data_IF_641437753760
#
_entry.id   IF_641437753760
#
_cell.length_a   1.000
_cell.length_b   1.000
_cell.length_c   1.000
_cell.angle_alpha   90.00
_cell.angle_beta   90.00
_cell.angle_gamma   90.00
#
_symmetry.space_group_name_H-M   'P 1'
#
loop_
_entity.id
_entity.type
_entity.pdbx_description
1 polymer ?
#
# COMPACT_ATOMS: atom_id res chain seq x y z
N UNK A 1 22.32 2.98 -42.38
CA UNK A 1 21.63 2.64 -42.99
C UNK A 1 21.60 1.29 -42.87
N UNK A 2 20.49 0.81 -41.97
CA UNK A 2 19.84 -0.32 -41.68
C UNK A 2 18.24 -0.64 -41.23
N UNK A 3 17.82 -1.10 -42.37
CA UNK A 3 16.03 -1.15 -42.67
C UNK A 3 15.48 -0.83 -41.17
N UNK A 4 14.35 0.13 -41.26
CA UNK A 4 13.01 -0.15 -40.76
C UNK A 4 12.06 -0.79 -41.43
N UNK A 5 11.50 -2.15 -40.64
CA UNK A 5 11.16 -2.94 -41.09
C UNK A 5 9.29 -2.31 -40.33
N UNK A 6 8.55 -1.89 -41.47
CA UNK A 6 7.11 -1.70 -40.43
C UNK A 6 6.20 -2.90 -41.03
N UNK A 7 5.53 -3.12 -39.80
CA UNK A 7 4.61 -4.56 -39.41
C UNK A 7 3.57 -3.62 -39.69
N UNK A 8 2.70 -3.45 -40.95
CA UNK A 8 1.10 -3.14 -41.08
C UNK A 8 0.47 -3.96 -40.33
N UNK A 9 0.12 -3.82 -38.58
CA UNK A 9 -1.20 -4.99 -38.13
C UNK A 9 -2.13 -4.15 -38.76
N UNK A 10 -3.37 -4.86 -39.32
CA UNK A 10 -4.80 -4.45 -39.00
C UNK A 10 -5.32 -4.32 -37.73
N UNK A 11 -5.79 -3.15 -37.66
CA UNK A 11 -7.17 -3.39 -36.22
C UNK A 11 -8.24 -3.92 -36.75
N UNK A 12 -8.58 -5.04 -36.33
CA UNK A 12 -10.11 -5.05 -36.61
C UNK A 12 -10.56 -4.41 -35.48
N UNK A 13 -11.46 -3.71 -35.48
CA UNK A 13 -12.77 -3.04 -34.98
C UNK A 13 -13.39 -4.08 -33.84
N UNK A 14 -13.05 -4.43 -32.98
CA UNK A 14 -13.98 -5.25 -31.91
C UNK A 14 -14.74 -4.62 -31.04
N UNK A 15 -16.03 -5.28 -30.98
CA UNK A 15 -17.14 -4.78 -30.88
C UNK A 15 -17.67 -4.60 -29.11
N UNK A 16 -18.19 -3.81 -29.40
CA UNK A 16 -19.10 -3.36 -27.42
C UNK A 16 -18.41 -4.44 -26.33
N UNK A 17 -18.33 -4.45 -25.53
CA UNK A 17 -18.34 -5.19 -24.36
C UNK A 17 -19.67 -4.57 -23.34
N UNK A 18 -20.58 -5.24 -24.38
CA UNK A 18 -22.02 -5.53 -23.77
C UNK A 18 -21.76 -7.14 -22.76
N UNK A 19 -21.32 -6.88 -21.73
CA UNK A 19 -21.28 -7.50 -20.49
C UNK A 19 -22.02 -7.68 -19.40
N UNK A 20 -23.34 -8.18 -19.09
CA UNK A 20 -24.05 -7.93 -18.16
C UNK A 20 -23.32 -7.89 -16.59
N UNK A 21 -23.71 -7.01 -15.84
CA UNK A 21 -22.84 -6.67 -14.24
C UNK A 21 -23.76 -8.12 -13.42
N UNK A 22 -23.68 -9.49 -13.63
CA UNK A 22 -22.83 -10.09 -12.50
C UNK A 22 -21.83 -10.01 -12.16
N UNK A 23 -21.20 -9.03 -10.86
CA UNK A 23 -20.37 -9.44 -10.37
C UNK A 23 -19.22 -10.31 -10.10
N UNK A 24 -18.46 -11.00 -10.83
CA UNK A 24 -17.55 -11.94 -9.88
C UNK A 24 -17.07 -11.59 -9.28
N UNK A 25 -17.78 -12.00 -8.22
CA UNK A 25 -16.94 -12.35 -6.71
C UNK A 25 -15.25 -12.90 -6.84
N UNK A 26 -14.60 -11.73 -6.97
CA UNK A 26 -13.33 -12.02 -6.99
C UNK A 26 -13.47 -12.19 -5.42
N UNK A 27 -13.00 -13.36 -5.27
CA UNK A 27 -12.83 -14.31 -4.04
C UNK A 27 -11.29 -13.75 -3.61
N UNK A 28 -11.37 -13.82 -2.76
CA UNK A 28 -9.68 -13.24 -2.39
C UNK A 28 -10.35 -13.81 -0.91
N UNK A 29 -9.24 -15.30 -0.85
CA UNK A 29 -9.15 -15.76 0.63
C UNK A 29 -8.32 -15.52 1.48
N UNK A 30 -9.45 -14.62 2.51
CA UNK A 30 -8.65 -14.49 3.57
C UNK A 30 -7.94 -15.53 4.53
N UNK A 31 -7.06 -15.25 4.23
CA UNK A 31 -6.08 -16.19 5.48
C UNK A 31 -6.04 -15.82 7.08
N UNK A 32 -7.18 -15.84 7.80
CA UNK A 32 -6.77 -15.25 8.87
C UNK A 32 -5.86 -15.40 9.65
N UNK A 33 -4.53 -15.27 9.90
CA UNK A 33 -3.44 -14.81 10.26
C UNK A 33 -3.40 -13.61 10.84
N UNK A 34 -3.84 -13.26 12.24
CA UNK A 34 -2.99 -11.46 12.99
C UNK A 34 -4.29 -10.59 12.07
N UNK A 35 -4.78 -10.08 12.63
CA UNK A 35 -4.96 -8.29 12.82
C UNK A 35 -4.88 -7.41 11.53
N UNK A 36 -4.25 -8.01 10.24
CA UNK A 36 -4.14 -7.53 8.89
C UNK A 36 -5.45 -7.30 7.87
N UNK A 37 -6.09 -6.09 7.84
CA UNK A 37 -7.01 -6.30 6.53
C UNK A 37 -6.63 -5.63 6.06
N UNK A 38 -6.99 -6.90 4.60
CA UNK A 38 -6.15 -6.42 3.52
C UNK A 38 -7.91 -5.87 2.92
N UNK A 39 -7.27 -4.76 2.41
CA UNK A 39 -8.58 -3.72 1.22
C UNK A 39 -9.43 -5.03 0.69
N UNK A 40 -10.76 -5.01 1.05
CA UNK A 40 -11.97 -5.80 0.50
C UNK A 40 -12.57 -4.96 -0.43
N UNK A 41 -12.57 -4.67 -1.51
CA UNK A 41 -13.80 -4.26 -2.71
C UNK A 41 -14.71 -5.13 -2.93
N UNK A 42 -16.03 -4.88 -2.71
CA UNK A 42 -17.41 -5.40 -2.78
C UNK A 42 -18.43 -4.20 -3.55
N UNK A 43 -18.98 -5.04 -4.50
CA UNK A 43 -19.89 -4.47 -5.81
C UNK A 43 -19.09 -3.05 -6.51
N UNK A 44 -17.68 -3.21 -6.29
CA UNK A 44 -16.71 -2.16 -7.41
C UNK A 44 -16.31 -2.79 -8.53
N UNK A 45 -16.50 -2.17 -9.56
CA UNK A 45 -15.11 -2.59 -10.53
C UNK A 45 -14.12 -2.34 -10.64
N UNK A 46 -13.20 -1.58 -9.78
CA UNK A 46 -11.83 -1.47 -9.77
C UNK A 46 -11.09 -1.91 -9.78
N UNK A 47 -10.12 -2.46 -10.70
CA UNK A 47 -9.49 -3.15 -10.56
C UNK A 47 -7.79 -2.50 -9.77
N UNK A 48 -6.86 -3.55 -9.31
CA UNK A 48 -5.72 -3.55 -8.78
C UNK A 48 -4.89 -3.83 -8.84
N UNK A 49 -3.53 -3.48 -9.57
CA UNK A 49 -2.35 -3.84 -10.19
C UNK A 49 -1.64 -2.94 -9.43
N UNK A 50 0.35 -3.77 -9.88
CA UNK A 50 1.37 -3.42 -9.46
C UNK A 50 1.98 -3.85 -8.84
N UNK A 51 3.21 -3.72 -8.49
CA UNK A 51 4.32 -4.42 -7.49
C UNK A 51 4.08 -4.24 -6.25
N UNK A 52 3.79 -3.27 -5.57
CA UNK A 52 3.18 -3.01 -4.39
C UNK A 52 1.76 -3.51 -4.08
N UNK A 53 1.46 -4.50 -4.70
CA UNK A 53 0.12 -5.14 -4.76
C UNK A 53 0.13 -6.55 -3.90
N UNK A 54 -0.76 -6.48 -2.83
CA UNK A 54 -0.44 -8.44 -2.14
C UNK A 54 0.20 -8.36 -1.09
N UNK A 55 0.72 -7.85 -0.55
CA UNK A 55 1.68 -7.62 0.47
C UNK A 55 1.21 -7.63 2.05
N UNK A 56 2.04 -7.21 3.07
CA UNK A 56 0.97 -7.15 4.43
C UNK A 56 0.78 -6.30 4.39
N UNK A 57 -0.30 -5.25 4.70
CA UNK A 57 -0.90 -3.87 5.06
C UNK A 57 -0.55 -3.29 6.25
N UNK A 58 -0.33 -1.97 5.91
CA UNK A 58 0.57 -1.09 7.07
C UNK A 58 -1.14 -0.20 7.82
N UNK A 59 -2.50 -0.93 7.64
CA UNK A 59 -3.69 -0.44 8.28
C UNK A 59 -4.01 0.83 7.77
N UNK A 60 -3.76 1.28 6.70
CA UNK A 60 -4.11 2.46 5.92
C UNK A 60 -5.79 2.45 5.95
N UNK A 61 -6.20 3.00 6.40
CA UNK A 61 -7.94 3.14 5.66
C UNK A 61 -8.52 4.02 4.92
N UNK A 62 -9.47 3.78 4.11
CA UNK A 62 -10.31 5.15 3.42
C UNK A 62 -11.20 5.91 4.16
N UNK A 63 -10.88 7.24 4.16
CA UNK A 63 -11.61 8.07 4.28
C UNK A 63 -13.21 8.09 4.60
N UNK A 64 -13.86 7.39 3.48
CA UNK A 64 -15.24 6.99 3.28
C UNK A 64 -14.93 5.63 2.61
N UNK A 65 -15.73 4.92 3.25
CA UNK A 65 -15.50 3.44 3.31
C UNK A 65 -16.46 2.66 2.06
N UNK A 66 -17.37 3.28 1.44
CA UNK A 66 -18.41 3.30 0.63
C UNK A 66 -18.44 4.49 -0.28
N UNK A 67 -18.50 4.21 -1.54
CA UNK A 67 -18.75 5.55 -2.87
C UNK A 67 -19.66 5.18 -4.05
N UNK A 68 -20.34 5.69 -4.58
CA UNK A 68 -21.31 5.59 -6.20
C UNK A 68 -20.23 4.88 -7.22
N UNK A 69 -20.37 3.97 -7.98
CA UNK A 69 -19.10 3.69 -9.36
C UNK A 69 -20.44 4.25 -10.58
N UNK A 70 -19.81 4.38 -11.62
CA UNK A 70 -21.15 4.18 -12.88
C UNK A 70 -21.39 3.19 -13.34
N UNK A 71 -22.23 2.82 -13.43
CA UNK A 71 -22.91 1.34 -14.13
C UNK A 71 -23.57 1.47 -15.74
N UNK A 72 -24.60 0.45 -15.25
CA UNK A 72 -25.12 0.82 -17.19
C UNK A 72 -25.86 2.12 -17.84
N UNK A 73 -26.48 2.48 -18.50
CA UNK A 73 -26.94 2.96 -18.96
C UNK A 73 -28.37 2.84 -19.04
N UNK A 74 -29.65 3.64 -19.20
CA UNK A 74 -31.08 3.34 -18.85
C UNK A 74 -31.35 2.15 -18.85
N UNK A 75 -31.01 1.63 -20.67
CA UNK A 75 -31.69 0.29 -21.36
C UNK A 75 -31.00 -0.53 -20.59
N UNK A 76 -29.68 -0.78 -20.42
CA UNK A 76 -28.97 -1.74 -19.88
C UNK A 76 -29.30 -1.85 -18.37
N UNK A 77 -29.56 -1.16 -17.46
CA UNK A 77 -29.70 -0.81 -16.01
C UNK A 77 -31.24 -1.38 -16.21
N UNK A 78 -32.43 -1.39 -17.24
CA UNK A 78 -33.73 -1.64 -17.60
C UNK A 78 -33.58 -3.53 -17.28
N UNK A 79 -32.82 -4.08 -18.66
CA UNK A 79 -32.49 -5.21 -18.94
C UNK A 79 -31.90 -6.20 -17.73
N UNK A 80 -31.05 -5.25 -17.16
CA UNK A 80 -30.29 -6.03 -15.88
C UNK A 80 -31.79 -6.26 -14.76
N UNK A 81 -32.67 -5.48 -14.29
CA UNK A 81 -33.71 -5.34 -13.64
C UNK A 81 -34.28 -6.55 -13.89
N UNK A 82 -34.98 -6.23 -15.39
CA UNK A 82 -35.86 -7.40 -15.26
C UNK A 82 -35.08 -8.70 -15.28
N UNK A 83 -33.62 -8.85 -15.33
CA UNK A 83 -33.57 -10.16 -15.19
C UNK A 83 -33.08 -10.55 -13.59
N UNK A 84 -33.01 -9.76 -13.14
CA UNK A 84 -32.42 -9.78 -11.53
C UNK A 84 -33.46 -9.67 -10.49
N UNK A 85 -34.27 -9.04 -10.76
CA UNK A 85 -35.22 -8.02 -10.23
C UNK A 85 -36.38 -9.53 -9.80
N UNK A 86 -36.15 -10.22 -8.21
CA UNK A 86 -37.02 -10.83 -7.84
C UNK A 86 -37.79 -10.25 -6.96
N UNK A 87 -39.33 -10.90 -7.32
CA UNK A 87 -40.40 -10.46 -6.04
C UNK A 87 -40.17 -11.49 -4.82
N UNK A 88 -39.84 -10.14 -3.45
CA UNK A 88 -39.99 -11.30 -2.28
C UNK A 88 -41.58 -11.23 -2.06
N UNK A 89 -41.81 -12.52 -1.92
CA UNK A 89 -43.16 -12.87 -1.37
C UNK A 89 -43.68 -12.26 -0.54
N UNK A 90 -43.02 -11.37 0.62
CA UNK A 90 -43.32 -10.72 1.76
C UNK A 90 -42.78 -9.40 1.67
N UNK A 91 -42.63 -9.02 0.50
CA UNK A 91 -42.87 -7.62 -0.03
C UNK A 91 -44.05 -7.22 -0.62
N UNK A 92 -44.81 -5.58 -0.36
CA UNK A 92 -45.89 -5.34 -0.65
C UNK A 92 -45.78 -5.03 -2.30
N UNK A 93 -44.37 -4.73 -2.42
CA UNK A 93 -44.55 -4.31 -3.93
C UNK A 93 -44.58 -5.19 -5.02
N UNK A 94 -45.24 -5.18 -6.23
CA UNK A 94 -45.31 -6.15 -7.42
C UNK A 94 -43.94 -5.85 -8.18
N UNK A 95 -43.58 -6.53 -9.12
CA UNK A 95 -42.01 -6.57 -9.94
C UNK A 95 -42.27 -5.39 -10.37
N UNK A 96 -43.60 -5.14 -11.00
CA UNK A 96 -43.81 -4.04 -12.00
C UNK A 96 -43.43 -2.62 -11.19
N UNK A 97 -44.52 -2.34 -10.07
CA UNK A 97 -43.86 -1.47 -9.23
C UNK A 97 -42.11 -1.23 -8.85
N UNK A 98 -41.66 -2.32 -8.98
CA UNK A 98 -39.95 -2.27 -8.32
C UNK A 98 -39.28 -2.04 -9.63
N UNK A 99 -39.49 -2.74 -11.06
CA UNK A 99 -39.05 -1.75 -12.42
C UNK A 99 -39.43 -0.09 -12.33
N UNK A 100 -40.32 0.14 -12.13
CA UNK A 100 -40.93 1.22 -12.20
C UNK A 100 -39.76 2.37 -12.52
N UNK A 101 -39.04 2.73 -11.56
CA UNK A 101 -37.92 3.67 -11.22
C UNK A 101 -37.36 3.59 -12.27
N UNK A 102 -36.63 2.09 -13.18
CA UNK A 102 -35.97 2.11 -14.31
C UNK A 102 -36.58 2.28 -15.44
N UNK A 103 -37.92 2.13 -15.99
CA UNK A 103 -38.67 2.19 -16.82
C UNK A 103 -38.81 3.74 -16.89
N UNK A 104 -39.46 4.49 -16.53
CA UNK A 104 -39.04 6.30 -16.50
C UNK A 104 -37.78 6.74 -16.50
N UNK A 105 -36.21 6.02 -16.53
CA UNK A 105 -35.29 6.54 -17.10
C UNK A 105 -35.30 6.11 -18.42
N UNK A 106 -35.49 4.78 -18.99
CA UNK A 106 -35.43 4.91 -20.78
C UNK A 106 -35.60 5.82 -21.63
N UNK A 107 -34.63 5.69 -22.76
CA UNK A 107 -34.75 6.79 -23.51
C UNK A 107 -34.21 8.55 -22.92
N UNK A 108 -33.76 8.44 -21.66
CA UNK A 108 -33.10 9.52 -20.92
C UNK A 108 -31.99 9.47 -21.57
N UNK A 109 -31.12 10.64 -21.83
CA UNK A 109 -29.93 10.58 -21.44
C UNK A 109 -29.19 10.21 -20.02
N UNK A 110 -28.10 9.85 -19.84
CA UNK A 110 -27.13 9.78 -18.51
C UNK A 110 -27.47 8.46 -18.19
N UNK A 111 -26.77 8.12 -16.84
CA UNK A 111 -25.94 6.34 -16.56
C UNK A 111 -26.41 6.27 -15.15
N UNK A 112 -26.83 5.01 -14.62
CA UNK A 112 -27.19 4.35 -13.36
C UNK A 112 -25.62 4.40 -12.68
N UNK A 113 -25.54 5.19 -11.07
CA UNK A 113 -24.53 4.99 -10.45
C UNK A 113 -24.82 3.69 -9.07
N UNK A 114 -23.65 2.65 -9.11
CA UNK A 114 -24.29 1.55 -8.05
C UNK A 114 -23.10 1.59 -7.04
N UNK A 115 -23.30 1.16 -5.78
CA UNK A 115 -22.76 1.60 -4.34
C UNK A 115 -21.71 0.04 -4.83
N UNK A 116 -20.23 0.47 -4.27
CA UNK A 116 -19.42 -0.06 -4.35
C UNK A 116 -19.12 0.59 -2.20
N UNK A 117 -18.06 -0.97 -2.12
CA UNK A 117 -17.55 -0.43 -0.38
C UNK A 117 -16.41 -1.05 0.09
N UNK A 118 -15.79 -0.71 0.85
CA UNK A 118 -14.27 -1.40 1.07
C UNK A 118 -15.44 -2.97 2.45
N UNK A 119 -15.40 -3.85 2.31
CA UNK A 119 -15.97 -5.06 3.31
C UNK A 119 -14.57 -5.00 4.03
N UNK A 120 -13.72 -4.87 3.88
CA UNK A 120 -12.35 -5.11 5.30
C UNK A 120 -12.75 -3.70 6.70
N UNK A 121 -13.47 -2.47 6.22
CA UNK A 121 -13.23 -1.35 7.26
C UNK A 121 -14.85 -1.95 7.80
N UNK A 122 -14.40 -1.93 9.36
CA UNK A 122 -15.83 -1.92 10.44
C UNK A 122 -17.45 -0.93 10.08
N UNK A 123 -16.83 -0.38 8.96
CA UNK A 123 -18.19 0.73 8.72
C UNK A 123 -18.40 0.64 7.17
N UNK A 124 -18.04 -0.54 6.39
CA UNK A 124 -18.06 -0.21 5.08
C UNK A 124 -19.63 -1.09 4.57
N UNK A 125 -20.26 -1.93 5.69
CA UNK A 125 -21.42 -1.98 5.49
C UNK A 125 -22.74 -1.52 5.82
N UNK A 126 -22.56 -0.31 7.18
CA UNK A 126 -22.97 0.71 7.54
C UNK A 126 -22.90 1.69 6.86
N UNK A 127 -22.33 2.20 6.17
CA UNK A 127 -22.07 3.33 5.01
C UNK A 127 -22.95 2.78 3.92
N UNK A 128 -22.58 2.01 3.04
CA UNK A 128 -23.21 1.02 1.95
C UNK A 128 -24.67 1.14 2.06
N UNK A 129 -25.11 0.40 3.41
CA UNK A 129 -27.07 0.49 3.91
C UNK A 129 -27.74 1.89 3.71
N UNK A 130 -26.55 3.11 4.14
CA UNK A 130 -27.09 4.50 4.07
C UNK A 130 -27.50 5.18 2.80
N UNK A 131 -27.10 4.41 2.16
CA UNK A 131 -26.91 4.58 0.36
C UNK A 131 -28.45 4.59 -0.25
N UNK A 132 -28.51 5.36 -0.78
CA UNK A 132 -29.38 4.57 -2.27
C UNK A 132 -29.02 3.60 -3.23
N UNK A 133 -29.38 2.43 -3.41
CA UNK A 133 -29.27 1.48 -4.37
C UNK A 133 -28.38 1.70 -5.66
N UNK A 134 -29.28 2.58 -6.37
CA UNK A 134 -29.40 2.91 -7.78
C UNK A 134 -29.65 4.72 -7.74
N UNK A 135 -28.58 5.53 -8.36
CA UNK A 135 -29.12 6.94 -8.74
C UNK A 135 -28.52 6.96 -9.81
N UNK A 136 -29.67 7.50 -10.35
CA UNK A 136 -29.37 8.24 -12.19
C UNK A 136 -28.93 9.50 -11.97
N UNK A 137 -27.61 9.74 -13.35
CA UNK A 137 -27.18 10.95 -12.97
C UNK A 137 -27.46 11.39 -14.60
N UNK A 138 -27.82 12.41 -15.11
CA UNK A 138 -27.28 13.54 -16.68
C UNK A 138 -25.90 13.10 -17.01
N UNK A 139 -25.51 13.05 -18.18
CA UNK A 139 -24.40 12.71 -18.96
C UNK A 139 -23.46 13.58 -18.38
N UNK A 140 -21.73 13.40 -18.43
CA UNK A 140 -21.10 14.13 -17.72
C UNK A 140 -21.45 14.85 -16.48
N UNK A 141 -22.25 14.31 -15.75
CA UNK A 141 -21.96 14.47 -13.91
C UNK A 141 -21.75 13.17 -13.13
N UNK A 142 -21.42 13.05 -12.25
CA UNK A 142 -21.35 12.29 -10.56
C UNK A 142 -22.17 12.98 -9.79
N UNK A 143 -23.10 11.24 -9.26
CA UNK A 143 -23.77 11.59 -8.31
C UNK A 143 -22.72 12.08 -6.85
N UNK A 144 -23.79 13.19 -5.74
CA UNK A 144 -23.10 13.36 -4.46
C UNK A 144 -22.69 12.10 -3.75
N UNK A 145 -21.51 11.55 -3.60
CA UNK A 145 -20.49 10.40 -3.08
C UNK A 145 -20.05 9.33 -4.20
N UNK A 146 -20.23 10.12 -5.55
CA UNK A 146 -19.47 9.48 -6.51
C UNK A 146 -17.82 9.05 -6.48
N UNK A 147 -17.61 8.08 -6.74
CA UNK A 147 -16.19 8.09 -6.61
C UNK A 147 -15.69 9.24 -7.47
N UNK A 148 -14.38 9.42 -6.64
CA UNK A 148 -13.39 10.90 -7.26
C UNK A 148 -12.18 10.23 -7.49
N UNK A 149 -11.05 11.08 -8.43
CA UNK A 149 -9.90 10.75 -8.56
C UNK A 149 -8.94 10.69 -7.35
N UNK A 150 -9.53 11.40 -6.20
CA UNK A 150 -8.58 11.33 -5.35
C UNK A 150 -9.00 10.08 -4.39
N UNK A 151 -10.24 9.50 -4.35
CA UNK A 151 -10.43 8.99 -3.83
C UNK A 151 -10.09 7.34 -4.10
N UNK A 152 -9.71 7.19 -5.52
CA UNK A 152 -9.35 6.70 -6.12
C UNK A 152 -7.78 6.30 -5.83
N UNK A 153 -7.14 7.48 -5.50
CA UNK A 153 -5.59 7.54 -4.94
C UNK A 153 -5.93 6.62 -3.78
N UNK A 154 -6.51 7.13 -2.84
CA UNK A 154 -6.63 6.61 -1.49
C UNK A 154 -7.11 5.26 -1.31
N UNK A 155 -7.84 4.69 -2.51
CA UNK A 155 -7.51 3.06 -2.57
C UNK A 155 -6.76 2.86 -2.90
N UNK A 156 -5.68 2.75 -4.01
CA UNK A 156 -4.23 2.72 -4.25
C UNK A 156 -3.70 2.79 -3.36
N UNK A 157 -3.74 3.70 -2.78
CA UNK A 157 -2.56 3.76 -1.15
C UNK A 157 -3.63 2.72 -0.03
N UNK A 158 -4.22 2.15 0.23
CA UNK A 158 -4.93 1.34 0.51
C UNK A 158 -4.38 -0.25 0.73
N UNK A 159 -3.99 -0.16 -1.11
CA UNK A 159 -3.86 -1.22 -1.06
C UNK A 159 -2.00 -1.45 -1.21
N UNK A 160 -1.54 -0.33 -1.25
CA UNK A 160 0.47 0.00 -1.11
C UNK A 160 0.78 -0.82 0.19
N UNK A 161 1.83 -1.67 -0.31
CA UNK A 161 2.39 -2.45 0.84
C UNK A 161 4.09 -2.69 0.30
N UNK A 162 4.87 -2.80 1.29
CA UNK A 162 6.41 -2.30 0.94
C UNK A 162 6.89 -4.00 1.90
N UNK A 163 7.61 -3.89 1.20
CA UNK A 163 8.91 -5.40 1.84
C UNK A 163 9.24 -5.35 3.20
N UNK A 164 9.12 -6.17 3.50
CA UNK A 164 9.62 -6.06 5.69
C UNK A 164 11.30 -6.36 5.08
N UNK A 165 11.82 -5.38 6.22
CA UNK A 165 13.31 -5.08 5.42
C UNK A 165 14.50 -6.44 6.05
N UNK A 166 15.44 -7.08 4.76
CA UNK A 166 16.34 -7.87 5.66
C UNK A 166 17.83 -7.43 6.40
N UNK A 167 17.29 -7.52 7.10
CA UNK A 167 18.72 -7.18 7.97
C UNK A 167 20.25 -7.29 7.62
N UNK A 168 21.01 -6.82 7.53
CA UNK A 168 22.28 -7.06 7.49
C UNK A 168 23.43 -6.71 8.10
N UNK A 169 24.42 -6.95 8.68
CA UNK A 169 25.37 -7.21 9.94
C UNK A 169 26.72 -6.96 9.69
N UNK A 170 27.74 -6.16 9.87
CA UNK A 170 28.90 -6.62 10.00
C UNK A 170 29.55 -6.38 11.09
N UNK A 171 30.05 -7.14 12.10
CA UNK A 171 30.18 -8.62 11.79
C UNK A 171 28.47 -9.02 12.07
N UNK A 172 28.58 -10.36 11.10
CA UNK A 172 26.98 -11.45 11.05
C UNK A 172 27.06 -12.26 12.43
N UNK A 173 27.85 -12.52 12.81
CA UNK A 173 27.62 -13.52 13.89
C UNK A 173 27.93 -12.96 15.18
N UNK A 174 28.65 -12.40 15.42
CA UNK A 174 28.36 -11.85 16.88
C UNK A 174 29.51 -10.33 16.94
N UNK A 175 29.13 -9.37 17.62
CA UNK A 175 29.93 -8.17 17.71
C UNK A 175 30.79 -8.24 19.14
N UNK A 176 31.17 -7.27 19.21
CA UNK A 176 31.95 -6.63 20.31
C UNK A 176 32.25 -5.78 20.88
N UNK A 177 32.39 -5.31 22.45
CA UNK A 177 32.19 -3.73 22.58
C UNK A 177 33.23 -2.97 22.78
N UNK A 178 33.11 -1.92 22.01
CA UNK A 178 33.30 -0.68 22.05
C UNK A 178 34.25 -0.83 20.00
N UNK A 179 33.24 -2.20 19.26
CA UNK A 179 33.22 -2.35 17.91
C UNK A 179 32.51 -1.90 17.13
N UNK A 180 32.59 -0.99 15.93
CA UNK A 180 31.02 -0.72 15.40
C UNK A 180 30.98 -2.30 14.77
N UNK A 181 29.16 -2.01 15.12
CA UNK A 181 27.96 -2.75 14.36
C UNK A 181 27.90 -2.34 12.91
N UNK A 182 28.28 -2.92 11.82
CA UNK A 182 27.49 -1.76 10.50
C UNK A 182 26.50 -2.57 10.19
N UNK A 183 24.95 -1.81 9.86
CA UNK A 183 23.96 -2.23 9.32
C UNK A 183 23.39 -1.74 7.76
N UNK A 184 22.85 -2.89 7.13
CA UNK A 184 22.21 -1.97 5.94
C UNK A 184 21.10 -3.29 5.89
N UNK A 185 20.46 -2.90 4.52
CA UNK A 185 19.41 -3.93 4.08
C UNK A 185 19.86 -4.46 2.48
N UNK A 186 19.93 -5.87 2.80
CA UNK A 186 19.82 -6.71 1.75
C UNK A 186 19.14 -6.64 0.48
N UNK A 187 17.48 -6.39 0.81
CA UNK A 187 16.84 -5.87 -0.56
C UNK A 187 16.59 -4.89 -1.43
N UNK A 188 17.82 -4.12 -1.08
CA UNK A 188 18.38 -2.63 -1.65
C UNK A 188 18.06 -2.40 -3.23
N UNK A 189 17.77 -3.28 -4.09
CA UNK A 189 17.21 -3.69 -5.52
C UNK A 189 16.16 -2.87 -6.09
N UNK A 190 14.89 -3.12 -5.48
CA UNK A 190 13.74 -2.17 -5.75
C UNK A 190 13.80 -1.14 -4.18
N UNK A 191 13.99 -0.62 -4.70
CA UNK A 191 13.42 1.17 -3.42
C UNK A 191 12.03 1.41 -3.82
N UNK A 192 11.59 0.92 -5.03
CA UNK A 192 10.09 1.71 -5.34
C UNK A 192 8.87 0.71 -4.88
N UNK A 193 8.16 1.10 -5.26
CA UNK A 193 6.67 0.25 -4.75
C UNK A 193 5.74 0.71 -5.73
N UNK A 194 4.86 0.38 -6.36
CA UNK A 194 3.28 1.26 -6.94
C UNK A 194 2.56 0.60 -7.09
N UNK A 195 1.05 0.67 -6.99
CA UNK A 195 0.32 0.06 -7.18
C UNK A 195 -1.10 1.41 -7.59
N UNK A 196 -1.66 0.41 -9.17
CA UNK A 196 -2.56 1.44 -9.10
C UNK A 196 -3.93 0.58 -9.35
N UNK A 197 -4.92 1.81 -9.14
CA UNK A 197 -6.21 1.33 -9.05
C UNK A 197 -7.08 1.88 -10.07
N UNK A 198 -7.61 1.17 -10.78
CA UNK A 198 -8.29 1.41 -12.41
C UNK A 198 -9.50 1.31 -12.28
N UNK A 199 -10.61 2.26 -12.66
CA UNK A 199 -11.95 2.10 -12.83
C UNK A 199 -12.33 2.21 -14.35
N UNK A 200 -12.35 0.97 -15.53
CA UNK A 200 -12.00 0.43 -16.23
C UNK A 200 -13.21 1.70 -17.33
N UNK A 201 -12.61 2.39 -18.23
CA UNK A 201 -12.89 3.32 -18.80
C UNK A 201 -13.46 4.60 -18.66
N UNK A 202 -13.07 5.00 -17.08
CA UNK A 202 -13.42 6.20 -16.62
C UNK A 202 -11.96 6.92 -15.84
N UNK A 203 -11.36 5.98 -15.18
CA UNK A 203 -9.86 6.85 -14.66
C UNK A 203 -8.93 5.98 -14.12
N UNK A 204 -7.75 6.27 -13.83
CA UNK A 204 -6.98 5.50 -12.88
C UNK A 204 -5.91 6.39 -12.19
N UNK A 205 -5.78 5.99 -10.91
CA UNK A 205 -4.69 6.53 -10.22
C UNK A 205 -3.93 5.57 -9.67
N UNK A 206 -2.71 6.42 -9.44
CA UNK A 206 -1.58 5.76 -9.38
C UNK A 206 -0.67 6.04 -8.16
N UNK A 207 -0.11 5.14 -7.18
CA UNK A 207 0.29 5.56 -6.09
C UNK A 207 1.93 4.91 -5.83
N UNK A 208 2.75 5.38 -5.50
CA UNK A 208 4.24 5.14 -5.05
C UNK A 208 5.04 5.38 -4.07
N UNK A 209 5.38 4.11 -3.28
CA UNK A 209 5.81 4.01 -2.22
C UNK A 209 7.76 4.54 -2.60
N UNK A 210 8.80 5.49 -2.31
CA UNK A 210 9.78 5.33 -2.55
C UNK A 210 10.66 5.33 -1.25
N UNK A 211 11.34 3.91 -1.38
CA UNK A 211 12.58 3.81 0.39
C UNK A 211 13.24 5.16 0.00
N UNK A 212 13.04 5.79 1.93
CA UNK A 212 13.98 7.37 1.61
C UNK A 212 14.69 7.27 2.56
N UNK A 213 14.66 6.20 3.64
CA UNK A 213 15.38 6.37 4.98
C UNK A 213 15.45 5.16 5.83
N UNK A 214 16.44 5.14 6.44
CA UNK A 214 16.79 3.65 7.51
C UNK A 214 16.81 4.17 8.65
N UNK A 215 15.96 3.77 10.03
CA UNK A 215 16.15 3.99 11.11
C UNK A 215 16.36 2.83 11.99
N UNK A 216 17.44 3.29 12.82
CA UNK A 216 17.83 1.59 13.76
C UNK A 216 17.65 2.28 15.13
N UNK A 217 17.26 1.04 16.00
CA UNK A 217 16.95 1.32 17.38
C UNK A 217 18.02 0.10 17.91
N UNK A 218 19.04 0.23 18.85
CA UNK A 218 20.07 -0.50 19.44
C UNK A 218 19.55 -1.87 20.41
N UNK A 219 18.43 -1.45 20.48
CA UNK A 219 17.58 -2.62 21.52
C UNK A 219 17.85 -2.28 22.97
N UNK A 220 18.71 -1.27 23.26
CA UNK A 220 19.17 -0.65 24.76
C UNK A 220 19.03 0.80 24.72
N UNK A 221 19.73 1.32 25.74
CA UNK A 221 19.54 2.58 26.20
C UNK A 221 20.97 3.30 25.81
N UNK A 222 20.97 4.90 25.81
CA UNK A 222 21.85 5.56 25.15
C UNK A 222 23.44 5.40 25.83
N UNK A 223 23.29 4.97 27.15
CA UNK A 223 24.78 4.50 27.63
C UNK A 223 25.47 3.04 27.55
N UNK A 224 24.49 2.61 26.87
CA UNK A 224 24.79 0.98 26.64
C UNK A 224 25.05 0.60 24.95
N UNK A 225 24.51 1.89 24.09
CA UNK A 225 24.90 1.82 22.82
C UNK A 225 25.13 3.25 22.30
N UNK A 226 26.00 3.71 21.19
CA UNK A 226 25.72 4.88 20.25
C UNK A 226 25.35 3.75 18.84
N UNK A 227 24.36 4.98 18.49
CA UNK A 227 23.92 4.72 16.72
C UNK A 227 23.84 5.65 16.04
N UNK A 228 24.62 5.57 15.36
CA UNK A 228 25.26 6.56 14.60
C UNK A 228 24.37 5.95 12.60
N UNK A 229 24.43 7.04 12.25
CA UNK A 229 23.38 7.26 10.76
C UNK A 229 22.11 7.01 10.93
N UNK A 230 21.53 6.99 11.79
CA UNK A 230 19.84 6.80 11.99
C UNK A 230 19.20 8.13 11.44
N UNK A 231 17.91 7.93 10.78
CA UNK A 231 17.71 8.88 9.69
C UNK A 231 17.15 10.32 10.28
N UNK A 232 17.39 11.21 9.19
CA UNK A 232 16.82 12.25 9.89
C UNK A 232 15.42 12.33 9.61
N UNK A 233 14.45 13.24 10.49
CA UNK A 233 13.31 13.45 10.81
C UNK A 233 12.76 13.59 9.39
N UNK A 234 11.52 13.07 9.24
CA UNK A 234 10.41 13.56 7.91
C UNK A 234 10.57 14.16 7.40
N UNK A 235 10.68 14.56 5.97
CA UNK A 235 10.66 15.74 5.84
C UNK A 235 9.15 16.17 5.50
N UNK A 236 9.00 17.38 5.54
CA UNK A 236 7.64 18.62 5.56
C UNK A 236 7.48 18.34 4.02
N UNK A 237 5.92 17.92 3.15
CA UNK A 237 5.50 17.88 2.06
C UNK A 237 5.75 19.20 1.35
N UNK A 238 6.51 18.72 0.11
CA UNK A 238 7.22 20.07 -1.11
C UNK A 238 8.22 19.70 -1.41
N UNK A 239 9.00 19.81 -0.43
CA UNK A 239 10.75 19.66 -0.56
C UNK A 239 11.39 18.36 -1.31
N UNK A 240 12.43 18.38 -2.36
CA UNK A 240 13.22 17.16 -2.81
C UNK A 240 13.70 16.51 -1.51
N UNK A 241 13.49 15.45 -1.32
CA UNK A 241 14.71 14.96 0.07
C UNK A 241 16.24 15.70 0.51
N UNK A 242 16.71 16.43 1.00
CA UNK A 242 18.04 16.90 1.31
C UNK A 242 18.35 15.87 1.79
N UNK A 243 19.41 15.77 0.96
CA UNK A 243 20.38 14.18 1.68
C UNK A 243 20.75 14.42 2.46
N UNK A 244 20.47 13.67 3.75
CA UNK A 244 21.36 13.63 4.80
C UNK A 244 22.35 13.72 5.03
N UNK A 245 23.56 14.28 4.69
CA UNK A 245 24.69 14.57 4.76
C UNK A 245 25.39 14.05 6.00
N UNK A 246 25.48 12.76 5.97
CA UNK A 246 25.69 11.56 7.84
C UNK A 246 24.71 10.73 8.35
N UNK A 247 23.74 10.77 7.28
CA UNK A 247 23.01 9.34 7.31
C UNK A 247 23.14 8.02 6.95
N UNK A 248 22.21 7.14 7.67
CA UNK A 248 22.60 6.01 6.77
C UNK A 248 22.13 5.70 5.19
N UNK A 249 21.49 6.47 4.67
CA UNK A 249 20.83 6.89 3.65
C UNK A 249 19.56 6.15 3.65
N UNK A 250 18.91 5.70 2.35
CA UNK A 250 17.62 4.87 2.27
C UNK A 250 18.01 3.67 2.62
N UNK A 251 18.98 2.67 2.94
CA UNK A 251 19.55 1.52 2.60
C UNK A 251 20.41 1.05 3.94
N UNK A 252 21.49 1.94 4.30
CA UNK A 252 22.53 1.98 4.88
C UNK A 252 23.32 1.35 4.06
N UNK A 253 24.87 1.52 4.13
CA UNK A 253 26.01 1.33 3.36
C UNK A 253 26.74 0.05 4.08
N UNK A 254 26.85 -1.34 2.93
CA UNK A 254 27.52 -2.40 3.49
C UNK A 254 29.06 -2.37 4.14
N UNK A 255 29.53 -3.41 5.12
CA UNK A 255 30.86 -3.16 5.46
C UNK A 255 31.97 -3.06 4.22
N UNK A 256 32.92 -2.51 3.98
CA UNK A 256 33.90 -2.47 2.95
C UNK A 256 35.26 -2.34 4.07
N UNK A 257 36.51 -2.63 3.58
CA UNK A 257 37.79 -2.41 4.45
C UNK A 257 38.07 -1.05 4.33
N UNK A 258 38.52 -0.40 5.09
CA UNK A 258 38.88 0.78 4.93
C UNK A 258 38.04 2.11 4.69
N UNK A 259 36.65 1.40 4.94
CA UNK A 259 35.51 2.87 5.14
C UNK A 259 35.34 3.11 6.08
N UNK A 260 34.77 4.35 6.33
CA UNK A 260 34.47 4.58 7.63
C UNK A 260 32.93 4.88 7.82
N UNK A 261 32.79 4.70 9.08
CA UNK A 261 31.40 3.73 9.52
C UNK A 261 30.71 4.71 9.85
N UNK A 262 30.01 4.91 8.76
CA UNK A 262 28.74 5.77 9.22
C UNK A 262 26.82 5.52 9.18
N UNK A 263 26.83 4.15 9.50
CA UNK A 263 25.73 3.59 9.52
C UNK A 263 25.45 2.40 10.25
N UNK A 264 25.08 1.92 11.40
CA UNK A 264 25.07 1.07 13.00
C UNK A 264 25.37 1.85 13.82
N UNK A 265 25.58 0.50 14.69
CA UNK A 265 25.31 0.69 15.99
C UNK A 265 26.97 0.24 16.94
N UNK A 266 27.66 1.49 17.48
CA UNK A 266 28.53 0.59 18.73
C UNK A 266 27.94 0.37 20.53
N UNK A 267 28.24 -0.92 20.50
CA UNK A 267 27.57 -1.33 21.65
C UNK A 267 28.74 -1.24 22.99
N UNK A 268 28.57 -0.27 23.71
CA UNK A 268 29.70 0.55 25.05
C UNK A 268 29.38 -0.86 26.25
N UNK A 269 28.71 -1.81 26.10
CA UNK A 269 28.55 -3.16 27.44
C UNK A 269 28.33 -4.47 26.38
N UNK A 270 28.76 -5.34 27.04
CA UNK A 270 28.43 -6.94 26.89
C UNK A 270 26.51 -6.65 26.58
N UNK A 271 26.42 -7.81 25.82
CA UNK A 271 25.05 -8.60 26.01
C UNK A 271 24.62 -9.63 27.18
N UNK A 272 25.55 -9.86 27.61
CA UNK A 272 25.72 -11.00 28.75
C UNK A 272 24.55 -10.94 30.24
N UNK A 273 24.52 -9.64 29.90
CA UNK A 273 23.45 -9.20 31.37
C UNK A 273 21.91 -9.08 31.22
N UNK A 274 21.69 -9.30 29.77
CA UNK A 274 20.71 -8.90 29.10
C UNK A 274 19.73 -10.28 28.89
N UNK A 275 18.47 -10.07 28.68
CA UNK A 275 17.47 -11.46 28.41
C UNK A 275 18.03 -11.98 27.54
N UNK A 276 18.13 -13.20 27.29
CA UNK A 276 18.67 -14.07 26.42
C UNK A 276 20.35 -14.23 26.05
N UNK A 277 21.01 -12.94 26.75
CA UNK A 277 22.29 -12.81 26.38
C UNK A 277 22.40 -11.98 25.25
N UNK A 278 21.94 -11.19 24.64
CA UNK A 278 21.65 -10.11 23.46
C UNK A 278 20.70 -8.39 23.50
N UNK A 279 21.18 -8.36 22.64
CA UNK A 279 20.39 -7.23 22.40
C UNK A 279 19.04 -7.15 21.04
N UNK A 280 17.95 -6.73 21.07
CA UNK A 280 16.84 -6.86 20.19
C UNK A 280 17.46 -5.75 19.31
N UNK A 281 18.29 -5.84 18.43
CA UNK A 281 18.40 -4.70 17.39
C UNK A 281 17.05 -4.18 16.06
N UNK A 282 16.89 -2.95 16.32
CA UNK A 282 15.27 -2.99 15.66
C UNK A 282 15.82 -2.17 14.35
N UNK A 283 15.16 -2.69 12.88
CA UNK A 283 15.43 -1.84 11.87
C UNK A 283 14.27 -1.02 11.13
N UNK A 284 13.83 -0.05 10.90
CA UNK A 284 12.65 0.80 10.05
C UNK A 284 13.17 1.09 9.09
N UNK A 285 12.24 0.18 7.81
CA UNK A 285 12.49 1.15 6.71
C UNK A 285 11.02 2.18 6.51
N UNK A 286 11.96 3.42 5.85
CA UNK A 286 10.72 4.47 5.75
C UNK A 286 10.44 4.81 4.00
N UNK A 287 9.18 4.27 4.08
CA UNK A 287 8.32 4.69 2.53
C UNK A 287 8.13 5.81 2.71
N UNK A 288 8.30 6.81 1.55
CA UNK A 288 7.74 8.19 1.29
C UNK A 288 6.19 8.13 0.41
N UNK A 289 4.96 8.29 0.26
CA UNK A 289 4.45 7.93 -0.89
C UNK A 289 3.32 9.03 -1.46
N UNK A 290 3.43 9.12 -2.29
CA UNK A 290 3.28 10.45 -3.52
C UNK A 290 2.08 9.61 -4.46
N UNK A 291 1.27 10.61 -5.18
CA UNK A 291 0.21 10.06 -6.62
C UNK A 291 0.96 10.03 -7.36
N UNK A 292 1.63 9.88 -8.27
CA UNK A 292 2.12 9.53 -9.69
C UNK A 292 1.94 10.68 -10.72
N UNK A 293 2.65 11.63 -10.96
CA UNK A 293 2.08 12.99 -11.65
C UNK A 293 1.20 13.90 -11.17
N UNK A 294 1.32 13.61 -9.86
CA UNK A 294 0.84 14.53 -8.82
C UNK A 294 -0.64 14.87 -9.53
N UNK A 295 -1.54 13.78 -10.38
CA UNK A 295 -2.99 14.25 -10.69
C UNK A 295 -4.03 14.75 -9.56
N UNK A 296 -3.35 14.19 -8.33
CA UNK A 296 -4.22 14.84 -6.94
C UNK A 296 -3.14 15.33 -6.18
N UNK A 297 -3.72 16.63 -5.67
CA UNK A 297 -2.84 17.10 -4.45
C UNK A 297 -3.14 16.50 -3.12
N UNK A 298 -3.00 15.00 -3.08
CA UNK A 298 -2.89 14.18 -1.96
C UNK A 298 -1.80 14.00 -1.29
N UNK A 299 -1.51 14.39 0.16
CA UNK A 299 -0.34 13.66 0.96
C UNK A 299 -0.84 12.55 1.53
N UNK A 300 0.22 11.66 2.06
CA UNK A 300 -0.10 10.39 3.04
C UNK A 300 1.13 10.31 3.57
N UNK A 301 1.07 10.05 5.04
CA UNK A 301 1.79 9.10 5.60
C UNK A 301 3.16 8.54 5.31
N UNK A 302 4.02 8.65 5.50
CA UNK A 302 5.08 7.34 4.97
C UNK A 302 4.65 6.31 5.72
N UNK A 303 5.20 5.27 4.88
CA UNK A 303 4.50 4.24 5.42
C UNK A 303 6.16 3.26 6.17
N UNK A 304 5.91 2.96 7.05
CA UNK A 304 7.32 2.84 8.07
C UNK A 304 7.10 0.98 8.43
N UNK A 305 8.00 0.08 7.71
CA UNK A 305 7.65 -1.36 8.33
C UNK A 305 9.33 -1.67 9.07
N UNK A 306 9.10 -2.28 10.25
CA UNK A 306 10.31 -2.38 11.15
C UNK A 306 10.10 -4.45 10.80
N UNK A 307 11.99 -4.35 11.15
CA UNK A 307 12.42 -5.66 11.51
C UNK A 307 13.11 -5.80 12.60
N UNK A 308 13.07 -6.97 13.27
CA UNK A 308 14.21 -6.91 14.67
C UNK A 308 15.33 -8.16 13.97
N UNK A 309 16.15 -8.55 14.65
CA UNK A 309 17.48 -9.24 14.72
C UNK A 309 17.91 -8.76 16.09
N UNK A 310 18.18 -10.38 16.51
CA UNK A 310 19.48 -10.67 17.78
C UNK A 310 20.80 -9.64 17.92
N UNK A 311 21.39 -9.67 18.21
CA UNK A 311 22.98 -9.06 18.26
C UNK A 311 23.49 -9.68 19.26
N UNK A 312 24.50 -10.17 19.80
CA UNK A 312 25.46 -10.58 20.63
C UNK A 312 26.04 -10.38 20.78
N UNK A 313 26.44 -9.68 21.74
CA UNK A 313 27.79 -8.35 22.07
C UNK A 313 28.96 -9.21 22.95
N UNK A 314 30.16 -9.74 22.82
CA UNK A 314 31.16 -9.98 23.47
C UNK A 314 32.07 -9.23 24.09
N UNK A 315 32.81 -9.25 25.23
CA UNK A 315 33.41 -8.44 25.55
C UNK A 315 35.32 -8.88 25.12
N UNK A 316 36.01 -8.56 24.91
CA UNK A 316 37.64 -9.13 24.80
C UNK A 316 38.46 -8.32 25.84
N UNK A 317 38.53 -9.62 26.95
CA UNK A 317 39.57 -9.41 27.76
C UNK A 317 40.55 -9.87 27.44
N UNK A 318 42.07 -9.00 27.74
CA UNK A 318 43.73 -9.57 27.63
C UNK A 318 43.77 -9.80 28.83
N UNK A 319 44.35 -11.34 29.07
CA UNK A 319 45.19 -11.32 30.32
C UNK A 319 46.26 -11.45 30.37
N UNK A 320 46.99 -10.64 31.01
CA UNK A 320 48.45 -10.39 30.64
C UNK A 320 49.02 -11.29 32.04
N UNK A 321 50.19 -12.50 32.00
CA UNK A 321 51.19 -13.10 32.57
C UNK A 321 52.29 -12.54 32.16
N UNK A 322 52.81 -12.06 33.68
CA UNK A 322 54.43 -12.09 33.78
C UNK A 322 55.35 -13.03 34.07
N UNK A 323 55.94 -12.81 33.63
CA UNK A 323 57.54 -13.95 33.55
C UNK A 323 58.01 -13.76 35.02
N UNK A 324 57.92 -14.63 35.71
CA UNK A 324 58.44 -14.54 37.04
C UNK A 324 60.23 -14.49 37.14
#
# INVERSE_FOLDING_TARGET
>A
MIMNVVVAGLMLLASDPGGGGGGQDVQVQSSQDGRTSRLSLKNSQIVISGDGAGGKSDGYRLKRPCWYEPAQDAEGMMDFQQKTTRVDPYEPKTRSETLEPFKEKLGKEGRWWTIAHDSSDPKGLSCQMAMDTYVFVPPNTTPPGGITLAELADIARAALTVPEPKIKLNPDVRSYVNLPTWVWLDNAGETTRSVTATLPGVMSATVVATLSDLTIESGTSDDRAEVKGAGSAPAKTGDAPAKAEGGCGPTGTPYAKGKTFTCGVTYLRASADQPRDVYTLTVTSVWNVAVQDNVVPVAYDPIQVAATRDVEVGEVQTTVRGSE
#
